data_IF_538919337194
#
_entry.id   IF_538919337194
#
_cell.length_a   1.000
_cell.length_b   1.000
_cell.length_c   1.000
_cell.angle_alpha   90.00
_cell.angle_beta   90.00
_cell.angle_gamma   90.00
#
_symmetry.space_group_name_H-M   'P 1'
#
loop_
_entity.id
_entity.type
_entity.pdbx_description
1 polymer ?
#
# COMPACT_ATOMS: atom_id res chain seq x y z
N UNK A 1 -7.42 17.55 -16.97
CA UNK A 1 -6.52 15.92 -16.84
C UNK A 1 -4.81 15.69 -16.12
N UNK A 2 -4.85 15.02 -15.45
CA UNK A 2 -3.23 14.97 -14.63
C UNK A 2 -2.99 13.76 -14.91
N UNK A 3 -1.63 13.36 -15.28
CA UNK A 3 -0.75 12.13 -14.94
C UNK A 3 -1.28 11.65 -13.42
N UNK A 4 -1.20 10.43 -13.58
CA UNK A 4 -1.56 9.65 -12.00
C UNK A 4 -0.40 9.53 -11.27
N UNK A 5 0.14 9.50 -10.41
CA UNK A 5 1.24 8.86 -8.79
C UNK A 5 0.92 7.90 -8.61
N UNK A 6 2.30 7.00 -8.76
CA UNK A 6 2.21 5.99 -7.91
C UNK A 6 3.61 5.40 -7.13
N UNK A 7 3.99 4.46 -6.48
CA UNK A 7 5.27 4.30 -5.86
C UNK A 7 5.00 2.26 -5.10
N UNK A 8 6.25 2.44 -5.65
CA UNK A 8 6.49 0.89 -4.78
C UNK A 8 6.93 1.01 -3.77
N UNK A 9 6.53 0.05 -2.68
CA UNK A 9 6.60 0.28 -1.25
C UNK A 9 8.10 -0.15 -1.12
N UNK A 10 8.75 0.20 -0.19
CA UNK A 10 10.28 0.05 0.06
C UNK A 10 10.15 -0.45 1.74
N UNK A 11 11.33 -1.26 2.39
CA UNK A 11 12.35 -1.36 1.04
C UNK A 11 11.91 -2.71 0.66
N UNK A 12 12.71 -3.47 -0.49
CA UNK A 12 11.93 -3.75 -1.30
C UNK A 12 11.27 -5.80 -0.94
N UNK A 13 12.30 -6.06 0.51
CA UNK A 13 11.86 -7.55 1.16
C UNK A 13 11.91 -7.17 2.76
N UNK A 14 11.26 -7.73 3.53
CA UNK A 14 11.17 -7.96 4.97
C UNK A 14 10.60 -6.91 5.76
N UNK A 15 9.70 -6.30 5.01
CA UNK A 15 8.25 -5.39 5.84
C UNK A 15 7.29 -6.49 6.26
N UNK A 16 6.74 -6.44 7.25
CA UNK A 16 5.24 -7.47 8.33
C UNK A 16 4.23 -6.79 7.41
N UNK A 17 3.53 -7.53 7.38
CA UNK A 17 2.06 -6.81 6.51
C UNK A 17 1.35 -5.83 7.05
N UNK A 18 1.43 -6.06 8.73
CA UNK A 18 0.62 -4.34 9.18
C UNK A 18 1.61 -3.12 8.77
N UNK A 19 2.97 -3.39 8.78
CA UNK A 19 3.93 -1.53 8.39
C UNK A 19 3.51 -2.02 7.05
N UNK A 20 3.40 -2.51 5.91
CA UNK A 20 3.07 -2.60 4.58
C UNK A 20 2.08 -1.63 4.77
N UNK A 21 0.61 -1.97 4.93
CA UNK A 21 -0.26 -1.25 5.26
C UNK A 21 -0.34 0.41 6.03
N UNK A 22 0.17 0.25 6.86
CA UNK A 22 0.91 1.94 6.99
C UNK A 22 1.53 2.72 5.88
N UNK A 23 2.58 1.68 5.14
CA UNK A 23 3.00 2.69 4.28
C UNK A 23 2.06 2.78 2.65
N UNK A 24 1.71 1.96 3.02
CA UNK A 24 0.17 2.23 1.61
C UNK A 24 -0.55 3.37 2.24
N UNK A 25 -1.36 3.77 3.33
CA UNK A 25 -1.79 4.67 3.98
C UNK A 25 -1.27 5.62 3.83
N UNK A 26 -0.11 6.15 4.66
CA UNK A 26 1.12 7.67 4.23
C UNK A 26 1.15 7.67 3.18
N UNK A 27 1.09 6.72 1.99
CA UNK A 27 1.85 7.29 0.91
C UNK A 27 -0.24 7.95 0.04
N UNK A 28 -0.62 6.94 0.05
CA UNK A 28 -1.89 7.55 -0.40
C UNK A 28 -3.08 8.53 0.33
N UNK A 29 -3.16 8.71 1.53
CA UNK A 29 -3.23 10.10 2.29
C UNK A 29 -2.11 11.38 1.74
N UNK A 30 -0.99 11.10 1.68
CA UNK A 30 0.04 12.13 1.16
C UNK A 30 -0.11 12.39 -0.70
N UNK A 31 -1.05 12.00 -1.14
CA UNK A 31 -0.98 12.23 -2.49
C UNK A 31 -1.04 11.39 -3.67
N UNK A 32 -0.43 10.09 -3.63
CA UNK A 32 -0.26 8.93 -4.34
C UNK A 32 -1.83 8.66 -4.55
N UNK A 33 -1.76 8.48 -6.08
CA UNK A 33 -3.27 7.66 -6.50
C UNK A 33 -2.40 5.75 -6.13
N UNK A 34 -1.91 5.65 -6.56
CA UNK A 34 -1.45 3.77 -6.21
C UNK A 34 -0.38 3.85 -5.31
N UNK A 35 -0.34 2.67 -4.61
CA UNK A 35 1.06 1.62 -4.25
C UNK A 35 0.99 0.51 -4.78
N UNK A 36 2.14 -0.01 -5.03
CA UNK A 36 2.55 -1.29 -5.57
C UNK A 36 3.38 -1.93 -4.85
N UNK A 37 3.46 -3.42 -5.19
CA UNK A 37 3.52 -4.23 -4.69
C UNK A 37 5.33 -4.44 -5.67
N UNK A 38 6.30 -4.32 -4.85
CA UNK A 38 8.04 -5.08 -5.67
C UNK A 38 7.42 -6.13 -6.36
N UNK A 39 8.60 -6.49 -7.55
CA UNK A 39 7.66 -7.44 -8.08
C UNK A 39 8.52 -8.67 -7.54
N UNK A 40 9.01 -8.62 -6.53
CA UNK A 40 9.29 -9.79 -5.86
C UNK A 40 9.00 -10.51 -4.25
N UNK A 41 7.84 -9.32 -4.10
CA UNK A 41 6.88 -9.45 -3.11
C UNK A 41 5.39 -10.55 -3.13
N UNK A 42 5.56 -11.86 -2.55
CA UNK A 42 4.70 -12.92 -3.33
C UNK A 42 4.29 -13.31 -1.77
N UNK A 43 4.42 -14.47 -1.24
CA UNK A 43 4.02 -15.10 0.32
C UNK A 43 5.59 -15.05 0.30
N UNK A 44 6.51 -14.56 1.81
CA UNK A 44 7.58 -14.85 2.27
C UNK A 44 7.07 -15.15 4.23
N UNK A 45 8.21 -15.84 4.47
CA UNK A 45 8.17 -15.96 5.91
C UNK A 45 7.70 -14.92 7.08
N UNK A 46 8.19 -13.63 6.41
CA UNK A 46 8.16 -12.25 7.49
C UNK A 46 6.55 -11.35 6.92
N UNK A 47 5.96 -12.17 5.69
CA UNK A 47 4.49 -11.30 5.50
C UNK A 47 3.88 -12.26 4.16
N UNK A 48 2.77 -12.89 4.83
CA UNK A 48 1.52 -13.88 3.94
C UNK A 48 1.12 -12.97 3.29
N UNK A 49 1.20 -13.57 2.34
CA UNK A 49 0.15 -12.50 1.28
C UNK A 49 -1.49 -12.28 1.75
N UNK A 50 -2.29 -13.24 2.68
CA UNK A 50 -3.30 -12.44 3.09
C UNK A 50 -3.14 -11.51 4.29
N UNK A 51 -1.94 -11.46 5.34
CA UNK A 51 -1.43 -10.50 5.80
C UNK A 51 -1.85 -9.08 5.04
N UNK A 52 -0.57 -9.17 4.29
CA UNK A 52 -0.60 -7.88 3.28
C UNK A 52 -1.76 -7.46 2.48
N UNK A 53 -2.32 -8.30 1.85
CA UNK A 53 -4.05 -7.67 1.34
C UNK A 53 -4.76 -7.15 2.12
N UNK A 54 -5.29 -7.84 3.55
CA UNK A 54 -5.74 -7.41 4.28
C UNK A 54 -5.45 -5.68 5.19
N UNK A 55 -4.01 -5.75 5.89
CA UNK A 55 -3.38 -4.40 5.91
C UNK A 55 -3.16 -3.49 5.19
N UNK A 56 -3.21 -3.62 3.46
CA UNK A 56 -3.09 -2.60 2.47
C UNK A 56 -4.56 -2.63 2.12
N UNK A 57 -5.38 -2.97 2.19
CA UNK A 57 -7.28 -3.06 1.74
C UNK A 57 -7.52 -1.25 2.70
N UNK A 58 -7.17 -2.49 4.23
CA UNK A 58 -7.57 -1.21 5.32
C UNK A 58 -6.59 0.04 5.42
N UNK A 59 -5.41 0.08 4.44
CA UNK A 59 -4.73 1.36 4.30
C UNK A 59 -5.84 2.11 3.10
N UNK A 60 -6.05 1.60 1.98
CA UNK A 60 -6.41 2.16 0.61
C UNK A 60 -7.98 2.74 1.64
N UNK A 61 -8.90 1.97 1.78
CA UNK A 61 -10.10 2.31 2.69
C UNK A 61 -9.80 3.82 3.73
N UNK A 62 -9.12 3.88 4.42
CA UNK A 62 -8.84 4.67 5.33
C UNK A 62 -8.35 5.62 4.74
N UNK A 63 -7.53 5.92 3.69
CA UNK A 63 -6.74 7.03 2.81
C UNK A 63 -8.23 7.60 1.62
N UNK A 64 -8.56 6.91 1.19
CA UNK A 64 -10.01 7.25 0.85
C UNK A 64 -10.83 8.00 1.06
N UNK A 65 -11.38 7.14 2.70
CA UNK A 65 -12.30 7.81 3.40
C UNK A 65 -11.53 9.50 4.10
N UNK A 66 -10.16 9.08 4.28
CA UNK A 66 -9.08 10.64 4.75
C UNK A 66 -9.54 11.60 3.66
N UNK A 67 -9.39 11.34 2.16
CA UNK A 67 -8.81 12.09 1.05
C UNK A 67 -10.34 12.67 0.07
N UNK A 68 -11.09 12.00 0.31
CA UNK A 68 -12.51 11.98 -0.55
C UNK A 68 -12.17 11.37 -1.93
N UNK A 69 -10.98 10.83 -2.57
CA UNK A 69 -10.35 10.69 -3.53
C UNK A 69 -10.42 9.06 -3.72
N UNK A 70 -10.69 8.66 -5.03
CA UNK A 70 -10.56 6.93 -5.25
C UNK A 70 -8.88 6.24 -4.95
N UNK A 71 -8.37 5.38 -4.35
CA UNK A 71 -7.10 5.17 -3.91
C UNK A 71 -6.61 3.62 -4.18
N UNK A 72 -5.62 3.35 -4.34
CA UNK A 72 -5.16 1.76 -4.96
C UNK A 72 -3.83 1.19 -4.39
#
# INVERSE_FOLDING_TARGET
>A
GRPFLGATVKPKLGLSGKNYGRVVYEGLRGGLDFLKDDENINSQPFMRWKERFLYSMEGVNRATAATGEIKG
#
